data_IF_715080281454
#
_entry.id   IF_715080281454
#
_cell.length_a   1.000
_cell.length_b   1.000
_cell.length_c   1.000
_cell.angle_alpha   90.00
_cell.angle_beta   90.00
_cell.angle_gamma   90.00
#
_symmetry.space_group_name_H-M   'P 1'
#
loop_
_entity.id
_entity.type
_entity.pdbx_description
1 polymer ?
#
# COMPACT_ATOMS: atom_id res chain seq x y z
N UNK A 1 -20.39 9.26 70.01
CA UNK A 1 -19.99 8.08 70.22
C UNK A 1 -19.53 7.51 71.63
N UNK A 2 -18.79 8.81 72.44
CA UNK A 2 -18.49 8.52 73.50
C UNK A 2 -19.65 8.64 74.71
N UNK A 3 -20.84 9.08 74.28
CA UNK A 3 -22.09 9.47 75.39
C UNK A 3 -22.97 8.09 74.99
N UNK A 4 -23.07 7.06 74.53
CA UNK A 4 -23.70 5.71 73.78
C UNK A 4 -22.24 4.76 74.27
N UNK A 5 -21.39 4.64 74.74
CA UNK A 5 -20.40 3.77 74.25
C UNK A 5 -20.78 2.17 75.31
N UNK A 6 -20.91 2.19 76.62
CA UNK A 6 -21.93 1.06 77.23
C UNK A 6 -22.53 0.27 75.91
N UNK A 7 -23.45 1.27 75.33
CA UNK A 7 -25.00 0.29 74.83
C UNK A 7 -24.24 -0.31 73.14
N UNK A 8 -23.38 0.42 72.84
CA UNK A 8 -22.69 -0.44 71.62
C UNK A 8 -21.88 -1.73 71.36
N UNK A 9 -22.43 -1.98 70.54
CA UNK A 9 -21.75 -3.99 69.87
C UNK A 9 -20.70 -3.60 69.06
N UNK A 10 -20.15 -2.49 68.59
CA UNK A 10 -18.90 -2.15 67.79
C UNK A 10 -18.36 -0.80 68.08
N UNK A 11 -17.00 -0.71 68.72
CA UNK A 11 -16.70 0.42 68.67
C UNK A 11 -16.58 1.73 68.23
N UNK A 12 -16.58 1.42 66.56
CA UNK A 12 -16.58 2.69 65.64
C UNK A 12 -17.98 2.08 64.68
N UNK A 13 -18.23 3.39 64.58
CA UNK A 13 -19.49 3.58 63.78
C UNK A 13 -19.39 2.80 62.18
N UNK A 14 -20.60 2.59 61.65
CA UNK A 14 -20.41 1.59 60.84
C UNK A 14 -21.24 2.28 59.57
N UNK A 15 -20.84 2.46 58.48
CA UNK A 15 -21.81 2.52 56.73
C UNK A 15 -22.84 1.21 56.75
N UNK A 16 -23.82 1.65 57.17
CA UNK A 16 -25.19 1.14 55.87
C UNK A 16 -25.81 2.03 55.46
N UNK A 17 -26.70 1.41 54.35
CA UNK A 17 -26.82 2.15 53.06
C UNK A 17 -26.89 3.35 53.25
N UNK A 18 -25.84 3.65 52.88
CA UNK A 18 -24.75 5.05 52.63
C UNK A 18 -24.72 5.96 53.55
N UNK A 19 -24.95 5.54 54.99
CA UNK A 19 -25.07 6.51 55.94
C UNK A 19 -24.38 5.70 57.04
N UNK A 20 -23.76 6.91 57.84
CA UNK A 20 -23.24 6.23 58.90
C UNK A 20 -24.29 6.28 60.29
N UNK A 21 -23.75 5.17 60.77
CA UNK A 21 -24.30 4.91 61.62
C UNK A 21 -23.76 4.35 63.20
N UNK A 22 -24.29 3.94 64.64
CA UNK A 22 -23.69 3.56 65.68
C UNK A 22 -24.18 1.92 65.65
N UNK A 23 -23.50 0.60 65.75
CA UNK A 23 -23.91 -0.37 65.94
C UNK A 23 -24.54 -0.34 66.95
N UNK A 24 -25.69 -0.53 68.32
CA UNK A 24 -26.13 -0.86 69.14
C UNK A 24 -26.86 -2.07 69.30
N UNK A 25 -26.51 -3.17 70.57
CA UNK A 25 -26.61 -4.00 71.33
C UNK A 25 -28.74 -4.14 70.97
N UNK A 26 -29.27 -5.15 70.52
CA UNK A 26 -30.38 -5.02 70.00
C UNK A 26 -31.12 -4.65 71.18
N UNK A 27 -30.87 -5.62 72.36
CA UNK A 27 -31.33 -5.28 73.39
C UNK A 27 -31.15 -3.96 74.49
N UNK A 28 -30.54 -3.09 73.77
CA UNK A 28 -30.56 -1.84 74.33
C UNK A 28 -30.99 -0.44 73.67
N UNK A 29 -31.67 -1.16 72.66
CA UNK A 29 -32.58 -0.45 71.38
C UNK A 29 -32.35 0.97 71.97
N UNK A 30 -33.24 0.97 73.08
CA UNK A 30 -33.96 2.30 73.65
C UNK A 30 -32.54 3.25 74.39
N UNK A 31 -31.78 2.56 74.18
CA UNK A 31 -30.70 3.57 74.81
C UNK A 31 -30.14 5.25 73.90
N UNK A 32 -30.17 4.30 72.66
CA UNK A 32 -29.41 5.66 71.34
C UNK A 32 -31.04 5.88 70.33
N UNK A 33 -31.67 7.25 71.33
CA UNK A 33 -32.65 7.52 70.60
C UNK A 33 -32.39 7.68 68.76
N UNK A 34 -33.13 7.16 67.71
CA UNK A 34 -32.65 7.75 66.74
C UNK A 34 -33.47 6.20 66.05
N UNK A 35 -33.20 6.53 63.90
CA UNK A 35 -33.62 5.72 62.87
C UNK A 35 -32.77 4.66 63.11
N UNK A 36 -33.55 3.47 62.60
CA UNK A 36 -32.95 2.31 62.60
C UNK A 36 -32.86 2.07 61.03
N UNK A 37 -31.62 1.86 60.88
CA UNK A 37 -30.96 2.04 59.16
C UNK A 37 -31.30 1.05 58.82
N UNK A 38 -30.42 -0.38 59.71
CA UNK A 38 -30.14 -1.58 59.55
C UNK A 38 -30.09 -2.72 60.16
N UNK A 39 -30.01 -3.81 60.41
CA UNK A 39 -30.24 -4.84 61.32
C UNK A 39 -29.05 -6.11 60.80
N UNK A 40 -28.46 -6.47 61.74
CA UNK A 40 -27.23 -7.70 61.72
C UNK A 40 -28.17 -8.99 61.21
N UNK A 41 -27.37 -9.67 60.44
CA UNK A 41 -27.81 -11.28 60.37
C UNK A 41 -28.49 -12.05 61.38
N UNK A 42 -28.20 -11.73 62.40
CA UNK A 42 -28.39 -12.21 64.19
C UNK A 42 -29.05 -11.55 64.45
N UNK A 43 -29.78 -10.27 64.06
CA UNK A 43 -30.47 -9.46 64.48
C UNK A 43 -30.04 -8.92 66.08
N UNK A 44 -28.84 -9.58 66.78
CA UNK A 44 -28.46 -9.18 67.62
C UNK A 44 -27.59 -7.57 67.87
N UNK A 45 -27.47 -6.99 66.65
CA UNK A 45 -27.33 -5.83 66.83
C UNK A 45 -28.12 -4.66 65.54
N UNK A 46 -28.47 -3.94 66.33
CA UNK A 46 -29.00 -2.79 65.08
C UNK A 46 -28.23 -1.89 64.80
N UNK A 47 -28.64 -1.25 63.51
CA UNK A 47 -27.72 0.14 63.10
C UNK A 47 -28.46 1.28 63.48
N UNK A 48 -28.03 2.30 64.58
CA UNK A 48 -28.87 3.34 64.65
C UNK A 48 -28.54 4.79 64.25
N UNK A 49 -28.94 5.35 63.38
CA UNK A 49 -28.32 7.15 63.26
C UNK A 49 -28.84 7.94 64.34
N UNK A 50 -28.45 8.16 65.46
CA UNK A 50 -29.35 8.93 66.26
C UNK A 50 -29.73 10.23 65.62
N UNK A 51 -30.86 10.64 66.62
CA UNK A 51 -31.92 11.58 66.21
C UNK A 51 -30.89 13.05 66.12
N UNK A 52 -30.18 13.36 67.01
CA UNK A 52 -28.99 14.51 67.10
C UNK A 52 -27.94 14.67 66.20
N UNK A 53 -27.94 13.53 64.96
CA UNK A 53 -26.92 13.77 63.73
C UNK A 53 -27.90 13.83 62.67
N UNK A 54 -29.26 13.28 63.45
CA UNK A 54 -29.97 13.55 61.52
C UNK A 54 -30.30 14.96 60.66
N UNK A 55 -30.43 15.83 61.29
CA UNK A 55 -29.78 17.38 61.38
C UNK A 55 -28.48 17.27 60.12
N UNK A 56 -27.44 17.08 60.78
CA UNK A 56 -26.47 16.89 60.81
C UNK A 56 -25.89 16.47 59.03
N UNK A 57 -26.38 15.23 59.40
CA UNK A 57 -26.36 13.71 58.14
C UNK A 57 -27.01 14.66 56.85
N UNK A 58 -28.85 15.52 56.95
CA UNK A 58 -29.20 15.99 56.13
C UNK A 58 -28.96 17.06 55.49
N UNK A 59 -28.12 18.18 56.00
CA UNK A 59 -27.18 19.41 55.80
C UNK A 59 -25.94 18.80 55.09
N UNK A 60 -24.98 17.90 55.25
CA UNK A 60 -24.09 17.25 54.64
C UNK A 60 -24.44 16.88 53.18
N UNK A 61 -25.58 15.94 53.28
CA UNK A 61 -26.04 15.63 51.92
C UNK A 61 -26.57 16.71 50.92
N UNK A 62 -27.15 17.98 51.92
CA UNK A 62 -27.40 19.27 50.95
C UNK A 62 -26.26 19.60 50.33
N UNK A 63 -25.09 19.57 50.77
CA UNK A 63 -24.20 20.16 50.58
C UNK A 63 -23.57 19.32 49.71
N UNK A 64 -23.06 18.24 49.71
CA UNK A 64 -22.51 17.84 48.59
C UNK A 64 -23.24 17.87 47.14
N UNK A 65 -25.13 18.10 47.50
CA UNK A 65 -25.47 18.32 45.70
C UNK A 65 -25.22 19.52 45.51
N UNK A 66 -25.29 20.61 46.60
CA UNK A 66 -25.14 22.26 46.41
C UNK A 66 -23.36 22.28 46.04
N UNK A 67 -22.64 21.64 46.37
CA UNK A 67 -21.40 21.66 45.60
C UNK A 67 -21.32 20.70 44.20
N UNK A 68 -21.97 19.40 43.71
CA UNK A 68 -21.84 19.25 42.61
C UNK A 68 -22.70 20.05 41.78
N UNK A 69 -23.52 21.10 42.11
CA UNK A 69 -24.54 21.80 41.14
C UNK A 69 -23.58 22.80 40.59
N UNK A 70 -22.93 23.36 42.05
CA UNK A 70 -21.44 24.50 41.50
C UNK A 70 -20.80 24.04 40.35
N UNK A 71 -20.11 23.22 40.76
CA UNK A 71 -19.13 22.05 39.73
C UNK A 71 -19.60 22.02 38.34
N UNK A 72 -21.23 21.58 38.34
CA UNK A 72 -21.80 21.79 36.91
C UNK A 72 -21.76 23.10 36.09
N UNK A 73 -22.15 24.17 36.97
CA UNK A 73 -22.68 25.53 36.73
C UNK A 73 -21.40 25.93 36.14
N UNK A 74 -19.90 26.14 37.36
CA UNK A 74 -18.72 26.37 36.48
C UNK A 74 -18.15 25.55 35.31
N UNK A 75 -18.68 24.02 35.29
CA UNK A 75 -18.03 23.62 33.46
C UNK A 75 -18.98 24.03 32.78
N UNK A 76 -20.50 24.45 33.15
CA UNK A 76 -21.07 24.62 31.92
C UNK A 76 -20.96 26.17 31.54
N UNK A 77 -20.12 27.36 32.44
CA UNK A 77 -19.82 28.51 32.20
C UNK A 77 -18.49 28.89 31.22
N UNK A 78 -17.83 27.45 31.76
CA UNK A 78 -16.41 27.51 31.05
C UNK A 78 -16.83 27.27 29.84
N UNK A 79 -17.23 25.88 29.44
CA UNK A 79 -17.95 25.21 28.38
C UNK A 79 -18.31 26.38 27.50
N UNK A 80 -19.22 27.41 27.62
CA UNK A 80 -19.57 28.58 26.84
C UNK A 80 -18.82 29.24 26.67
N UNK A 81 -17.91 29.96 27.54
CA UNK A 81 -16.67 30.39 27.50
C UNK A 81 -15.74 30.41 25.65
N UNK A 82 -15.78 28.87 25.55
CA UNK A 82 -15.32 28.24 25.07
C UNK A 82 -16.10 28.08 23.59
N UNK A 83 -17.00 28.36 23.72
CA UNK A 83 -18.14 28.08 23.08
C UNK A 83 -18.37 29.30 21.76
N UNK A 84 -18.26 30.58 22.45
CA UNK A 84 -18.37 31.69 21.86
C UNK A 84 -17.04 32.01 20.95
N UNK A 85 -15.67 30.75 20.87
CA UNK A 85 -14.55 31.39 20.20
C UNK A 85 -14.31 30.19 19.46
N UNK A 86 -15.71 29.20 19.54
CA UNK A 86 -15.43 27.86 18.50
C UNK A 86 -15.04 28.13 16.96
N UNK A 87 -15.59 29.19 16.53
CA UNK A 87 -15.19 29.41 14.82
C UNK A 87 -13.81 29.76 14.69
N UNK A 88 -13.20 30.52 16.05
CA UNK A 88 -11.75 31.10 15.74
C UNK A 88 -10.72 29.90 15.68
N UNK A 89 -11.31 28.91 16.78
CA UNK A 89 -11.06 27.96 17.69
C UNK A 89 -11.05 26.46 15.92
N UNK A 90 -12.06 26.38 15.39
CA UNK A 90 -11.86 25.74 14.21
C UNK A 90 -10.75 26.15 13.07
N UNK A 91 -10.94 27.07 12.84
CA UNK A 91 -9.70 28.07 11.71
C UNK A 91 -8.34 27.59 12.40
N UNK A 92 -8.04 27.78 13.87
CA UNK A 92 -6.24 27.68 14.06
C UNK A 92 -6.50 25.88 13.98
N UNK A 93 -7.60 25.53 14.34
CA UNK A 93 -7.06 23.94 14.09
C UNK A 93 -6.73 23.47 12.85
N UNK A 94 -7.51 24.28 11.45
CA UNK A 94 -7.04 24.11 10.61
C UNK A 94 -6.26 24.22 9.90
N UNK A 95 -5.52 25.80 10.38
CA UNK A 95 -4.22 26.17 10.20
C UNK A 95 -2.96 25.08 10.85
N UNK A 96 -3.15 24.56 11.96
CA UNK A 96 -1.96 23.83 12.53
C UNK A 96 -2.17 22.48 11.75
N UNK A 97 -3.07 21.94 11.35
CA UNK A 97 -3.08 21.11 10.60
C UNK A 97 -2.61 20.64 9.78
N UNK A 98 -2.23 22.18 8.51
CA UNK A 98 -2.11 22.44 7.60
C UNK A 98 -0.58 22.36 7.79
N UNK A 99 0.06 23.51 8.65
CA UNK A 99 1.27 23.42 9.12
C UNK A 99 1.99 22.48 9.59
N UNK A 100 1.46 21.58 10.25
CA UNK A 100 1.88 20.32 10.72
C UNK A 100 1.96 19.16 9.60
N UNK A 101 1.13 19.58 8.38
CA UNK A 101 1.33 18.80 6.95
C UNK A 101 2.23 18.85 6.62
N UNK A 102 2.69 20.19 6.46
CA UNK A 102 3.48 20.63 5.53
C UNK A 102 4.90 20.38 6.72
N UNK A 103 5.40 20.58 7.90
CA UNK A 103 6.41 20.41 8.78
C UNK A 103 6.73 18.40 8.06
N UNK A 104 5.77 17.79 8.32
CA UNK A 104 5.71 16.27 7.86
C UNK A 104 6.31 15.73 6.95
N UNK A 105 5.84 16.42 5.90
CA UNK A 105 6.26 16.57 4.40
C UNK A 105 7.92 16.82 4.55
N UNK A 106 8.12 18.02 4.61
CA UNK A 106 9.67 18.60 4.67
C UNK A 106 10.44 17.53 5.61
N UNK A 107 10.12 17.17 6.69
CA UNK A 107 10.88 16.26 7.69
C UNK A 107 11.10 14.76 6.54
N UNK A 108 9.77 14.21 6.43
CA UNK A 108 10.38 12.98 5.28
C UNK A 108 10.99 13.11 4.40
N UNK A 109 10.99 14.30 3.55
CA UNK A 109 11.84 15.46 2.14
C UNK A 109 13.33 14.82 2.82
N UNK A 110 13.50 15.35 4.14
CA UNK A 110 15.10 15.28 4.74
C UNK A 110 15.52 14.15 4.41
N UNK A 111 14.70 12.78 4.79
CA UNK A 111 15.19 11.85 5.12
C UNK A 111 15.98 10.97 4.17
N UNK A 112 15.53 11.47 2.94
CA UNK A 112 16.23 11.01 2.01
C UNK A 112 16.93 11.68 0.59
N UNK A 113 17.30 12.98 1.15
CA UNK A 113 18.05 14.06 0.13
C UNK A 113 17.03 14.39 -0.71
N UNK A 114 15.84 15.01 -0.46
CA UNK A 114 14.76 15.20 -1.67
C UNK A 114 15.17 16.70 -1.86
N UNK A 115 14.34 16.87 -3.12
CA UNK A 115 14.90 17.98 -3.64
C UNK A 115 12.86 18.80 -4.25
N UNK A 116 13.14 19.98 -4.20
CA UNK A 116 11.70 20.50 -4.84
C UNK A 116 11.55 20.41 -6.25
N UNK A 117 11.29 20.33 -6.76
CA UNK A 117 10.77 19.87 -8.50
C UNK A 117 10.31 21.48 -9.21
N UNK A 118 10.88 21.44 -10.35
CA UNK A 118 10.56 22.71 -10.98
C UNK A 118 9.41 21.80 -12.04
N UNK A 119 8.00 22.68 -12.28
CA UNK A 119 7.07 22.38 -12.95
C UNK A 119 7.48 22.53 -14.41
N UNK A 120 7.45 21.79 -15.71
CA UNK A 120 7.32 21.35 -17.08
C UNK A 120 6.58 20.58 -17.52
N UNK A 121 5.48 20.88 -18.05
CA UNK A 121 4.59 20.02 -18.59
C UNK A 121 4.91 19.46 -20.09
N UNK A 122 6.30 19.67 -20.56
CA UNK A 122 6.72 18.92 -21.78
C UNK A 122 7.65 17.84 -21.20
N UNK A 123 8.72 17.85 -19.73
CA UNK A 123 9.89 17.56 -19.75
C UNK A 123 9.21 16.42 -18.09
N UNK A 124 9.93 15.20 -18.27
CA UNK A 124 9.95 13.97 -16.84
C UNK A 124 11.52 14.17 -17.20
N UNK A 125 12.05 14.77 -15.96
CA UNK A 125 13.70 14.64 -15.69
C UNK A 125 13.52 14.52 -14.07
N UNK A 126 14.28 12.89 -13.48
CA UNK A 126 14.68 12.73 -12.11
C UNK A 126 16.45 12.05 -12.69
N UNK A 127 16.98 13.38 -11.62
CA UNK A 127 18.35 12.92 -12.09
C UNK A 127 19.07 12.60 -10.25
N UNK A 128 19.54 11.71 -10.66
CA UNK A 128 20.03 11.04 -9.25
C UNK A 128 18.73 10.61 -8.33
N UNK A 129 17.75 10.29 -9.10
CA UNK A 129 16.76 9.45 -8.35
C UNK A 129 16.56 8.21 -7.42
N UNK A 130 15.97 7.97 -6.18
CA UNK A 130 16.37 7.12 -5.73
C UNK A 130 14.96 6.33 -5.44
N UNK A 131 14.29 5.54 -5.10
CA UNK A 131 13.15 4.76 -4.47
C UNK A 131 13.18 5.21 -2.86
N UNK A 132 12.07 6.12 -2.60
CA UNK A 132 11.87 6.86 -1.62
C UNK A 132 11.57 6.11 0.18
N UNK A 133 11.46 4.72 -0.25
CA UNK A 133 11.07 3.68 0.64
C UNK A 133 12.16 2.22 1.04
N UNK A 134 12.82 2.09 0.37
CA UNK A 134 14.62 2.11 0.14
C UNK A 134 15.69 2.61 0.98
N UNK A 135 16.39 2.21 1.97
CA UNK A 135 17.47 2.71 3.00
C UNK A 135 18.12 3.55 2.02
N UNK A 136 18.65 3.80 2.41
CA UNK A 136 19.79 5.36 1.76
C UNK A 136 21.05 4.24 1.09
N UNK A 137 21.15 3.65 2.26
CA UNK A 137 22.53 2.91 2.42
C UNK A 137 22.69 1.36 1.54
N UNK A 138 21.31 1.88 0.75
CA UNK A 138 21.04 0.15 -0.19
C UNK A 138 20.34 1.01 -1.48
N UNK A 139 19.92 2.42 -1.33
CA UNK A 139 19.40 2.75 -2.67
C UNK A 139 20.42 3.37 -3.62
N UNK A 140 19.88 2.43 -5.02
CA UNK A 140 21.26 2.80 -6.48
C UNK A 140 20.02 3.67 -6.77
N UNK A 141 20.99 5.35 -6.87
CA UNK A 141 20.42 5.86 -7.80
C UNK A 141 21.28 6.13 -9.16
N UNK A 142 19.85 6.88 -9.86
CA UNK A 142 19.19 6.92 -11.03
C UNK A 142 19.00 7.38 -11.87
N UNK A 143 19.12 7.84 -13.19
CA UNK A 143 18.68 8.82 -13.86
C UNK A 143 17.86 8.69 -15.26
N UNK A 144 16.47 9.93 -15.24
CA UNK A 144 15.92 9.46 -16.18
C UNK A 144 15.85 10.67 -16.92
N UNK A 145 15.70 10.76 -18.11
CA UNK A 145 15.38 12.15 -19.02
C UNK A 145 13.99 11.65 -19.91
N UNK A 146 12.76 12.40 -19.69
CA UNK A 146 11.83 11.88 -21.29
C UNK A 146 11.45 13.30 -21.42
N UNK A 147 11.20 13.68 -22.88
CA UNK A 147 10.88 15.07 -23.32
C UNK A 147 11.17 15.79 -23.30
N UNK A 148 10.50 16.97 -24.07
CA UNK A 148 12.03 18.25 -23.90
C UNK A 148 12.09 18.37 -25.73
N UNK A 149 11.63 19.79 -26.26
CA UNK A 149 11.56 19.24 -28.01
C UNK A 149 11.16 18.23 -28.59
N UNK A 150 12.27 17.28 -28.92
CA UNK A 150 11.61 16.22 -30.35
C UNK A 150 12.97 15.44 -29.24
N UNK A 151 12.53 14.99 -27.95
CA UNK A 151 13.02 14.11 -26.93
C UNK A 151 12.27 13.08 -26.82
N UNK A 152 11.95 12.03 -26.75
CA UNK A 152 11.34 10.92 -26.56
C UNK A 152 10.49 10.85 -25.45
N UNK A 153 8.90 10.67 -25.03
CA UNK A 153 8.30 10.36 -23.85
C UNK A 153 8.34 8.73 -23.81
N UNK A 154 8.80 7.91 -24.28
CA UNK A 154 8.35 6.72 -23.99
C UNK A 154 9.70 5.81 -23.39
N UNK A 155 9.75 5.38 -22.62
CA UNK A 155 10.97 4.24 -22.22
C UNK A 155 10.34 3.40 -22.27
N UNK A 156 11.54 2.32 -22.89
CA UNK A 156 11.06 0.76 -22.84
C UNK A 156 12.59 0.29 -21.98
N UNK A 157 12.72 -0.48 -21.15
CA UNK A 157 13.54 -1.15 -19.67
C UNK A 157 13.49 -2.52 -20.60
N UNK A 158 14.78 -2.78 -20.67
CA UNK A 158 15.09 -3.91 -20.65
C UNK A 158 16.19 -4.87 -19.46
N UNK A 159 16.22 -5.97 -19.44
CA UNK A 159 17.19 -6.71 -18.71
C UNK A 159 17.01 -7.69 -17.46
N UNK A 160 17.70 -8.76 -16.99
CA UNK A 160 17.31 -9.70 -16.21
C UNK A 160 15.94 -9.32 -15.18
N UNK A 161 15.59 -10.60 -14.90
CA UNK A 161 14.53 -10.68 -13.64
C UNK A 161 15.19 -10.30 -12.30
N UNK A 162 14.96 -9.53 -11.53
CA UNK A 162 15.82 -8.82 -10.37
C UNK A 162 16.58 -8.08 -10.87
N UNK A 163 17.03 -7.12 -11.82
CA UNK A 163 17.45 -5.99 -12.45
C UNK A 163 17.18 -4.97 -11.79
N UNK A 164 15.77 -5.14 -10.87
CA UNK A 164 15.44 -3.20 -10.39
C UNK A 164 14.43 -2.61 -11.64
N UNK A 165 14.32 -3.63 -12.81
CA UNK A 165 13.18 -2.77 -13.49
C UNK A 165 11.52 -2.66 -12.80
N UNK A 166 11.24 -2.90 -12.13
CA UNK A 166 9.78 -2.81 -11.23
C UNK A 166 9.99 -1.62 -10.49
N UNK A 167 10.98 -1.91 -9.74
CA UNK A 167 11.48 -1.00 -8.60
C UNK A 167 11.96 0.67 -9.03
N UNK A 168 12.53 0.51 -10.30
CA UNK A 168 12.72 1.99 -11.30
C UNK A 168 11.07 2.20 -11.49
N UNK A 169 10.07 1.96 -12.39
CA UNK A 169 8.63 1.99 -12.32
C UNK A 169 8.36 3.00 -10.96
N UNK A 170 8.34 2.24 -10.04
CA UNK A 170 7.72 2.49 -8.65
C UNK A 170 8.27 3.83 -8.07
N UNK A 171 9.28 3.82 -8.13
CA UNK A 171 10.21 4.97 -7.98
C UNK A 171 9.98 6.36 -8.93
N UNK A 172 9.83 6.18 -10.22
CA UNK A 172 9.10 7.29 -11.20
C UNK A 172 7.66 7.22 -10.60
N UNK A 173 6.71 6.05 -10.31
CA UNK A 173 5.35 6.77 -10.35
C UNK A 173 5.16 7.65 -8.89
N UNK A 174 6.17 6.96 -7.75
CA UNK A 174 6.32 7.70 -6.65
C UNK A 174 6.83 9.36 -6.79
N UNK A 175 7.55 9.34 -7.52
CA UNK A 175 8.29 10.47 -7.50
C UNK A 175 7.43 11.29 -8.03
N UNK A 176 6.41 11.00 -9.27
CA UNK A 176 5.46 12.12 -9.86
C UNK A 176 4.36 12.45 -8.64
N UNK A 177 3.55 11.39 -8.08
CA UNK A 177 2.83 11.80 -7.13
C UNK A 177 3.12 12.66 -5.89
N UNK A 178 4.62 12.08 -5.62
CA UNK A 178 5.07 12.84 -4.24
C UNK A 178 5.19 14.79 -5.17
N UNK A 179 5.37 14.61 -5.86
CA UNK A 179 5.15 15.95 -6.61
C UNK A 179 3.99 16.66 -6.38
N UNK A 180 3.06 16.45 -7.54
CA UNK A 180 1.45 16.49 -6.63
C UNK A 180 0.96 16.69 -5.34
N UNK A 181 1.74 15.99 -4.33
CA UNK A 181 1.25 16.24 -3.17
C UNK A 181 2.12 17.32 -2.23
N UNK A 182 2.92 18.18 -3.38
CA UNK A 182 3.71 19.20 -2.75
C UNK A 182 4.98 18.61 -1.51
N UNK A 183 5.36 17.48 -2.14
CA UNK A 183 6.39 16.98 -1.11
C UNK A 183 7.85 16.57 -1.88
N UNK A 184 8.82 17.46 -1.10
CA UNK A 184 10.35 16.99 -2.33
C UNK A 184 10.57 15.56 -2.67
N UNK A 185 10.92 15.69 -3.44
CA UNK A 185 11.16 14.66 -4.98
C UNK A 185 12.17 13.66 -4.44
N UNK A 186 12.29 12.07 -4.28
CA UNK A 186 13.19 11.80 -4.43
C UNK A 186 14.91 11.47 -5.25
N UNK A 187 14.87 12.73 -5.38
CA UNK A 187 15.78 13.37 -6.21
C UNK A 187 17.15 14.55 -6.44
N UNK A 188 18.35 14.55 -6.63
CA UNK A 188 18.91 15.15 -6.66
C UNK A 188 18.46 17.02 -7.54
N UNK A 189 18.14 16.70 -8.58
CA UNK A 189 17.32 17.31 -9.55
C UNK A 189 16.67 17.09 -10.12
N UNK A 190 14.64 17.91 -10.18
CA UNK A 190 13.37 16.99 -10.68
C UNK A 190 13.12 17.96 -11.64
N UNK A 191 12.51 17.90 -12.83
CA UNK A 191 11.60 18.46 -13.19
C UNK A 191 10.70 17.52 -13.62
N UNK A 192 8.86 18.02 -13.15
CA UNK A 192 7.66 16.90 -13.45
C UNK A 192 7.06 17.77 -14.23
N UNK A 193 5.92 17.26 -14.91
CA UNK A 193 4.48 17.69 -15.34
C UNK A 193 3.78 17.37 -14.04
N UNK A 194 2.57 18.23 -14.33
CA UNK A 194 2.07 17.61 -13.41
C UNK A 194 0.34 17.05 -14.35
N UNK A 195 0.59 15.57 -13.72
CA UNK A 195 -0.16 14.12 -14.56
C UNK A 195 -1.83 14.68 -13.93
N UNK A 196 -2.24 14.21 -15.06
CA UNK A 196 -3.67 14.46 -14.68
C UNK A 196 -4.50 12.88 -14.53
N UNK A 197 -3.56 11.88 -14.82
CA UNK A 197 -3.47 10.53 -14.45
C UNK A 197 -2.18 9.55 -13.92
N UNK A 198 -2.02 8.83 -13.44
CA UNK A 198 -0.79 8.02 -12.91
C UNK A 198 -1.01 6.67 -12.93
N UNK A 199 -0.72 5.90 -14.21
CA UNK A 199 -1.47 4.31 -14.25
C UNK A 199 -0.19 3.63 -13.99
N UNK A 200 -0.27 2.71 -13.03
CA UNK A 200 0.59 1.84 -12.85
C UNK A 200 0.16 0.21 -12.84
N UNK A 201 0.98 -0.89 -13.73
CA UNK A 201 0.87 -2.42 -13.43
C UNK A 201 1.67 -2.99 -13.31
N UNK A 202 1.64 -3.52 -12.04
CA UNK A 202 2.80 -4.04 -11.83
C UNK A 202 2.41 -5.76 -12.26
N UNK A 203 3.39 -6.42 -12.23
CA UNK A 203 3.37 -8.22 -12.98
C UNK A 203 2.67 -8.96 -11.85
N UNK A 204 3.63 -8.46 -10.57
CA UNK A 204 2.92 -9.58 -9.14
C UNK A 204 1.41 -9.01 -8.83
N UNK A 205 0.47 -9.47 -9.91
CA UNK A 205 -1.02 -9.77 -9.31
C UNK A 205 -0.98 -11.04 -8.92
N UNK A 206 0.11 -11.43 -7.99
CA UNK A 206 -1.13 -12.64 -7.23
C UNK A 206 -2.08 -12.07 -6.42
N UNK A 207 -3.57 -12.39 -7.25
CA UNK A 207 -4.72 -11.50 -6.54
C UNK A 207 -4.86 -12.87 -5.49
N UNK A 208 -4.99 -12.45 -4.30
CA UNK A 208 -5.38 -12.97 -3.32
C UNK A 208 -7.15 -13.17 -3.39
N UNK A 209 -7.33 -12.91 -4.56
CA UNK A 209 -9.15 -12.83 -4.46
C UNK A 209 -9.30 -14.16 -5.71
N UNK A 210 -9.65 -15.47 -5.59
CA UNK A 210 -9.69 -16.43 -6.36
C UNK A 210 -10.60 -16.39 -7.25
N UNK A 211 -10.21 -16.55 -9.14
CA UNK A 211 -11.15 -17.05 -10.20
C UNK A 211 -10.24 -16.60 -11.02
N UNK A 212 -9.57 -15.60 -11.81
CA UNK A 212 -9.19 -15.06 -13.14
C UNK A 212 -7.70 -15.70 -12.85
N UNK A 213 -7.25 -15.86 -14.59
CA UNK A 213 -5.80 -16.01 -14.52
C UNK A 213 -5.01 -14.53 -14.72
N UNK A 214 -3.42 -14.68 -14.28
CA UNK A 214 -2.93 -13.66 -14.35
C UNK A 214 -2.97 -12.78 -15.02
N UNK A 215 -2.97 -12.98 -16.40
CA UNK A 215 -3.17 -12.82 -17.49
C UNK A 215 -4.46 -12.27 -17.80
N UNK A 216 -5.81 -12.42 -17.35
CA UNK A 216 -7.05 -11.75 -18.08
C UNK A 216 -7.08 -10.21 -17.35
N UNK A 217 -6.48 -10.53 -15.67
CA UNK A 217 -5.86 -9.39 -14.79
C UNK A 217 -5.12 -8.03 -15.55
N UNK A 218 -3.93 -8.94 -15.88
CA UNK A 218 -3.64 -8.02 -16.85
C UNK A 218 -4.04 -6.95 -17.93
N UNK A 219 -4.59 -8.36 -18.85
CA UNK A 219 -5.46 -7.74 -19.79
C UNK A 219 -6.30 -6.53 -19.52
N UNK A 220 -7.35 -6.82 -18.26
CA UNK A 220 -8.37 -5.55 -17.68
C UNK A 220 -7.62 -4.24 -17.44
N UNK A 221 -6.39 -4.42 -16.85
CA UNK A 221 -5.78 -3.32 -16.51
C UNK A 221 -5.25 -2.83 -17.45
N UNK A 222 -4.61 -3.07 -18.76
CA UNK A 222 -4.36 -2.51 -20.03
C UNK A 222 -5.35 -2.08 -20.47
N UNK A 223 -6.62 -2.75 -20.77
CA UNK A 223 -7.69 -2.25 -21.28
C UNK A 223 -8.22 -0.57 -20.60
N UNK A 224 -8.46 -0.44 -19.18
CA UNK A 224 -8.97 0.67 -18.51
C UNK A 224 -7.60 1.70 -18.95
N UNK A 225 -6.29 1.40 -18.77
CA UNK A 225 -5.60 2.23 -19.33
C UNK A 225 -5.27 2.79 -20.91
N UNK A 226 -5.95 2.18 -21.94
CA UNK A 226 -5.86 2.22 -22.88
C UNK A 226 -7.39 3.28 -23.44
N UNK A 227 -8.23 2.80 -22.60
CA UNK A 227 -9.63 3.85 -22.66
C UNK A 227 -9.47 5.17 -21.63
N UNK A 228 -8.78 5.42 -21.15
CA UNK A 228 -8.62 6.49 -19.54
C UNK A 228 -7.31 7.67 -20.04
N UNK A 229 -5.86 6.68 -20.36
CA UNK A 229 -5.09 7.49 -20.83
C UNK A 229 -5.14 8.73 -21.44
N UNK A 230 -4.84 9.83 -21.70
CA UNK A 230 -4.57 11.27 -21.90
C UNK A 230 -3.17 11.57 -22.57
N UNK A 231 -3.21 12.26 -23.06
CA UNK A 231 -1.61 12.96 -23.40
C UNK A 231 -0.21 13.64 -22.42
N UNK A 232 -1.68 14.00 -21.48
CA UNK A 232 -1.05 14.79 -19.71
C UNK A 232 -1.05 13.08 -19.16
N UNK A 233 -1.72 12.05 -18.81
CA UNK A 233 -0.91 10.87 -18.30
C UNK A 233 0.43 10.47 -18.25
N UNK A 234 0.98 9.88 -17.07
CA UNK A 234 1.66 8.56 -17.06
C UNK A 234 1.52 7.54 -16.92
N UNK A 235 2.03 6.44 -17.75
CA UNK A 235 1.68 5.26 -18.46
C UNK A 235 3.21 4.33 -17.95
N UNK A 236 2.54 3.57 -16.72
CA UNK A 236 4.29 2.54 -16.05
C UNK A 236 3.04 1.26 -16.48
N UNK A 237 4.03 0.31 -17.43
CA UNK A 237 3.36 -1.49 -16.90
C UNK A 237 5.01 -2.11 -17.12
N UNK A 238 4.88 -2.89 -15.90
CA UNK A 238 5.89 -3.95 -15.60
C UNK A 238 5.31 -5.07 -16.50
N UNK A 239 6.37 -5.45 -17.09
CA UNK A 239 6.59 -6.86 -17.89
C UNK A 239 5.12 -6.98 -18.74
N UNK A 240 5.19 -5.77 -19.91
CA UNK A 240 4.20 -5.51 -20.66
C UNK A 240 3.93 -6.97 -21.43
N UNK A 241 2.97 -7.25 -21.70
CA UNK A 241 2.36 -8.44 -22.49
C UNK A 241 2.00 -9.98 -21.78
N UNK A 242 2.74 -10.10 -20.44
CA UNK A 242 3.03 -11.11 -19.63
C UNK A 242 1.79 -12.47 -20.03
N UNK A 243 2.08 -13.35 -20.22
CA UNK A 243 0.88 -14.13 -19.14
C UNK A 243 -0.12 -14.83 -20.38
N UNK A 244 0.87 -14.55 -22.07
CA UNK A 244 -0.02 -15.44 -23.12
C UNK A 244 1.34 -15.93 -23.64
N UNK A 245 0.87 -16.61 -25.23
CA UNK A 245 2.25 -17.18 -26.41
C UNK A 245 3.09 -15.63 -25.99
N UNK A 246 4.21 -16.03 -26.63
CA UNK A 246 5.62 -14.56 -26.65
C UNK A 246 4.87 -13.89 -27.68
N UNK A 247 4.38 -14.48 -28.72
CA UNK A 247 4.18 -13.74 -29.79
C UNK A 247 3.19 -12.43 -30.02
N UNK A 248 1.86 -13.40 -29.26
CA UNK A 248 0.72 -12.44 -29.17
C UNK A 248 0.83 -11.23 -27.75
N UNK A 249 1.89 -11.44 -26.35
CA UNK A 249 2.65 -10.77 -25.72
C UNK A 249 3.15 -9.94 -26.58
N UNK A 250 4.12 -9.75 -27.27
CA UNK A 250 4.19 -9.24 -28.45
C UNK A 250 3.85 -7.98 -28.90
N UNK A 251 3.05 -8.47 -29.50
CA UNK A 251 2.19 -8.00 -30.77
C UNK A 251 1.19 -6.82 -29.62
N UNK A 252 0.63 -7.71 -28.83
CA UNK A 252 0.01 -6.43 -27.89
C UNK A 252 0.64 -5.36 -27.14
N UNK A 253 1.69 -6.14 -26.69
CA UNK A 253 2.53 -4.78 -26.03
C UNK A 253 2.88 -3.85 -27.12
N UNK A 254 3.36 -4.17 -28.47
CA UNK A 254 3.67 -3.27 -29.20
C UNK A 254 2.21 -2.04 -28.77
N UNK A 255 1.10 -2.48 -29.22
CA UNK A 255 0.02 -1.90 -30.26
C UNK A 255 -0.37 -1.07 -28.95
N UNK A 256 -0.07 -1.84 -27.55
CA UNK A 256 -0.35 -0.41 -26.68
C UNK A 256 0.55 0.58 -26.36
N UNK A 257 1.68 0.09 -27.27
CA UNK A 257 3.11 1.36 -26.90
C UNK A 257 2.62 1.85 -27.76
N UNK A 258 2.51 1.84 -28.96
CA UNK A 258 2.05 2.73 -30.07
C UNK A 258 1.26 4.00 -29.74
N UNK A 259 -0.62 3.19 -29.08
CA UNK A 259 -1.37 4.05 -28.82
C UNK A 259 -1.04 5.37 -28.04
N UNK A 260 0.07 4.65 -26.83
CA UNK A 260 0.54 5.60 -26.24
C UNK A 260 1.59 6.46 -26.70
N UNK A 261 1.94 6.59 -27.55
CA UNK A 261 2.65 7.35 -28.59
C UNK A 261 2.05 7.97 -28.99
N UNK A 262 0.65 7.48 -29.77
CA UNK A 262 0.02 8.63 -30.65
C UNK A 262 -0.37 9.47 -29.76
N UNK A 263 -0.93 8.97 -28.01
CA UNK A 263 -1.46 10.62 -27.57
C UNK A 263 -0.36 11.36 -26.76
N UNK A 264 1.13 11.28 -27.28
CA UNK A 264 1.77 11.76 -26.59
C UNK A 264 2.25 11.88 -24.96
N UNK A 265 1.86 10.88 -24.92
CA UNK A 265 1.74 10.42 -22.93
C UNK A 265 3.08 10.68 -22.85
N UNK A 266 3.44 10.47 -21.79
CA UNK A 266 4.61 9.97 -20.69
C UNK A 266 4.20 8.63 -20.37
N UNK A 267 5.28 7.48 -20.95
CA UNK A 267 5.22 6.24 -20.58
C UNK A 267 6.71 5.26 -20.04
N UNK A 268 6.60 4.47 -19.33
CA UNK A 268 7.86 3.69 -19.10
C UNK A 268 7.46 1.99 -18.91
N UNK A 269 7.79 1.26 -19.80
CA UNK A 269 7.35 0.07 -20.24
C UNK A 269 8.60 -0.77 -19.64
N UNK A 270 8.36 -2.10 -18.67
CA UNK A 270 9.39 -2.98 -18.76
C UNK A 270 9.44 -4.46 -19.66
N UNK A 271 10.00 -5.14 -20.06
CA UNK A 271 9.48 -5.83 -21.06
C UNK A 271 10.96 -7.32 -21.36
N UNK A 272 10.31 -8.41 -21.54
CA UNK A 272 11.74 -9.19 -21.58
C UNK A 272 11.34 -9.63 -23.39
N UNK A 273 10.40 -9.62 -23.76
CA UNK A 273 10.22 -9.57 -25.51
C UNK A 273 11.61 -9.27 -26.51
N UNK A 274 12.05 -9.54 -27.29
CA UNK A 274 12.59 -9.36 -28.47
C UNK A 274 12.93 -8.35 -29.48
N UNK A 275 11.41 -8.32 -29.91
CA UNK A 275 11.05 -7.93 -30.32
C UNK A 275 10.73 -6.46 -29.91
N UNK A 276 10.14 -6.38 -28.73
CA UNK A 276 10.18 -4.71 -28.22
C UNK A 276 11.25 -4.46 -28.17
N UNK A 277 12.81 -4.78 -27.05
CA UNK A 277 13.71 -4.74 -27.57
C UNK A 277 14.32 -3.63 -28.48
N UNK A 278 14.39 -4.79 -30.05
CA UNK A 278 14.48 -4.38 -31.52
C UNK A 278 13.65 -2.85 -31.46
N UNK A 279 12.14 -2.89 -31.19
CA UNK A 279 11.70 -1.68 -31.46
C UNK A 279 12.07 -0.65 -30.83
N UNK A 280 12.79 -0.52 -29.50
CA UNK A 280 13.43 0.71 -28.88
C UNK A 280 14.89 0.95 -29.35
N UNK A 281 15.15 -0.32 -30.15
CA UNK A 281 16.75 0.35 -30.50
C UNK A 281 16.79 0.99 -31.96
N UNK A 282 15.38 0.72 -32.83
CA UNK A 282 15.71 1.19 -34.35
C UNK A 282 14.56 1.94 -34.57
N UNK A 283 13.72 3.38 -32.95
CA UNK A 283 13.09 4.23 -33.41
C UNK A 283 13.86 5.19 -32.68
N UNK A 284 13.50 6.58 -33.08
CA UNK A 284 14.17 7.66 -32.15
C UNK A 284 12.91 7.96 -31.38
N UNK A 285 11.67 8.26 -31.35
CA UNK A 285 10.86 8.32 -30.67
C UNK A 285 10.41 7.28 -29.32
N UNK A 286 11.45 6.71 -29.13
CA UNK A 286 11.37 5.50 -27.94
C UNK A 286 12.44 5.92 -27.44
N UNK A 287 12.86 6.17 -25.78
CA UNK A 287 13.74 5.89 -25.35
C UNK A 287 14.66 3.99 -24.95
N UNK A 288 15.18 3.47 -25.32
CA UNK A 288 16.02 2.26 -25.00
C UNK A 288 16.51 2.83 -23.53
N UNK A 289 16.71 1.64 -22.66
CA UNK A 289 17.13 1.59 -21.31
C UNK A 289 17.16 0.06 -21.27
N UNK A 290 18.25 -0.22 -19.92
CA UNK A 290 18.60 -1.53 -19.40
C UNK A 290 19.57 -1.37 -18.42
N UNK A 291 19.08 -2.26 -17.96
CA UNK A 291 19.53 -2.55 -15.97
C UNK A 291 21.01 -3.06 -16.14
N UNK A 292 21.88 -1.99 -15.65
CA UNK A 292 23.08 -3.15 -16.16
C UNK A 292 23.58 -4.34 -14.62
N UNK A 293 23.89 -5.29 -15.44
CA UNK A 293 24.39 -6.63 -14.76
C UNK A 293 25.49 -6.75 -14.85
N UNK A 294 26.43 -6.66 -13.53
CA UNK A 294 28.07 -6.87 -13.57
C UNK A 294 28.10 -8.86 -13.94
N UNK A 295 28.95 -8.62 -14.67
CA UNK A 295 29.73 -10.05 -15.75
C UNK A 295 30.98 -10.62 -14.85
N UNK A 296 31.10 -9.92 -13.49
CA UNK A 296 32.34 -10.61 -12.85
C UNK A 296 31.74 -10.76 -11.52
N UNK A 297 30.95 -10.41 -10.93
CA UNK A 297 30.18 -10.35 -10.03
C UNK A 297 28.96 -11.77 -10.03
N UNK A 298 28.22 -11.65 -11.51
CA UNK A 298 27.13 -12.24 -11.37
C UNK A 298 25.84 -11.53 -10.63
N UNK A 299 25.97 -10.45 -10.14
CA UNK A 299 24.47 -9.86 -9.85
C UNK A 299 24.12 -8.84 -10.39
N UNK A 300 22.86 -8.73 -10.30
CA UNK A 300 22.30 -6.97 -10.74
C UNK A 300 22.99 -5.73 -10.27
N UNK A 301 23.49 -4.57 -10.61
CA UNK A 301 24.01 -3.91 -10.32
C UNK A 301 22.91 -2.62 -9.55
N UNK A 302 21.79 -2.58 -10.38
CA UNK A 302 20.75 -1.35 -10.23
C UNK A 302 20.67 -0.42 -10.73
N UNK A 303 22.28 0.17 -11.47
CA UNK A 303 22.64 0.64 -12.30
C UNK A 303 21.67 0.85 -13.69
N UNK A 304 20.96 2.26 -14.41
CA UNK A 304 19.96 2.14 -14.88
C UNK A 304 21.33 3.00 -16.10
N UNK A 305 21.40 2.33 -17.32
CA UNK A 305 22.20 2.51 -18.59
C UNK A 305 20.46 3.07 -19.66
N UNK A 306 20.81 4.22 -19.57
CA UNK A 306 19.97 4.89 -20.68
C UNK A 306 20.58 4.60 -21.98
N UNK A 307 19.98 4.32 -23.35
CA UNK A 307 20.12 4.24 -24.59
C UNK A 307 20.72 2.96 -24.84
N UNK A 308 21.22 2.31 -23.70
CA UNK A 308 21.62 0.77 -23.75
C UNK A 308 20.46 -0.35 -24.02
N UNK A 309 20.43 -1.02 -24.84
CA UNK A 309 19.67 -2.50 -25.13
C UNK A 309 20.83 -3.37 -23.79
N UNK A 310 19.64 -4.14 -23.29
CA UNK A 310 20.22 -5.29 -21.72
C UNK A 310 19.91 -7.00 -22.81
N UNK A 311 20.91 -7.51 -22.30
CA UNK A 311 21.33 -8.60 -22.68
C UNK A 311 20.14 -9.72 -21.65
N UNK A 312 19.89 -10.73 -22.00
CA UNK A 312 19.54 -11.71 -20.93
C UNK A 312 20.28 -12.88 -20.63
N UNK A 313 21.18 -12.89 -19.57
CA UNK A 313 21.92 -13.28 -18.98
C UNK A 313 21.30 -14.72 -18.08
N UNK A 314 19.91 -15.43 -18.32
CA UNK A 314 19.38 -16.83 -17.35
C UNK A 314 20.69 -17.78 -16.97
N UNK A 315 21.07 -18.12 -18.28
CA UNK A 315 22.18 -19.07 -17.93
C UNK A 315 23.68 -18.97 -17.12
N UNK A 316 24.42 -17.53 -17.22
CA UNK A 316 25.17 -17.39 -16.30
C UNK A 316 25.13 -17.57 -14.78
N UNK A 317 23.46 -16.02 -14.77
CA UNK A 317 22.54 -16.78 -13.52
C UNK A 317 22.53 -18.22 -12.63
N UNK A 318 21.85 -19.03 -13.38
CA UNK A 318 22.19 -20.21 -13.45
C UNK A 318 23.02 -21.03 -12.85
N UNK A 319 24.03 -20.90 -13.30
CA UNK A 319 25.60 -21.53 -12.81
C UNK A 319 25.75 -21.15 -11.68
N UNK A 320 25.98 -19.65 -11.07
CA UNK A 320 26.14 -18.91 -10.34
C UNK A 320 25.58 -19.42 -9.08
N UNK A 321 23.94 -20.25 -9.51
CA UNK A 321 23.45 -20.39 -8.72
C UNK A 321 23.63 -22.03 -8.12
N UNK A 322 24.74 -22.44 -8.69
CA UNK A 322 24.85 -24.46 -8.61
C UNK A 322 24.09 -25.01 -9.34
N UNK A 323 23.62 -24.89 -10.40
CA UNK A 323 22.82 -25.77 -11.50
C UNK A 323 24.12 -26.33 -12.45
N UNK A 324 23.99 -27.28 -12.08
CA UNK A 324 25.08 -28.35 -13.09
C UNK A 324 25.07 -27.90 -14.43
N UNK A 325 26.51 -27.70 -15.01
CA UNK A 325 26.70 -27.39 -16.11
C UNK A 325 26.22 -28.27 -17.38
N UNK A 326 26.15 -29.82 -17.61
CA UNK A 326 25.42 -30.50 -18.30
C UNK A 326 23.68 -30.19 -18.49
N UNK A 327 23.03 -29.50 -16.90
CA UNK A 327 22.30 -29.07 -17.95
C UNK A 327 22.01 -27.98 -18.18
N UNK A 328 23.22 -27.14 -18.22
CA UNK A 328 23.21 -25.82 -18.84
C UNK A 328 23.53 -25.93 -20.31
N UNK A 329 24.55 -26.72 -20.68
CA UNK A 329 24.62 -27.35 -21.56
C UNK A 329 23.74 -27.70 -22.70
N UNK A 330 22.93 -28.82 -22.13
CA UNK A 330 21.69 -28.86 -22.85
C UNK A 330 20.57 -27.90 -23.25
N UNK A 331 20.29 -26.97 -21.88
CA UNK A 331 19.71 -25.87 -22.34
C UNK A 331 19.57 -25.19 -23.64
N UNK A 332 21.35 -25.24 -23.80
CA UNK A 332 21.66 -24.15 -24.50
C UNK A 332 21.67 -24.57 -26.45
N UNK A 333 21.90 -25.96 -25.89
CA UNK A 333 21.83 -26.67 -27.32
C UNK A 333 20.01 -26.73 -27.84
N UNK A 334 19.25 -27.06 -26.33
CA UNK A 334 17.78 -26.75 -26.73
C UNK A 334 17.42 -25.48 -27.58
N UNK A 335 17.74 -24.76 -26.73
CA UNK A 335 17.32 -22.97 -27.32
C UNK A 335 17.93 -22.77 -28.69
N UNK A 336 18.94 -23.55 -29.05
CA UNK A 336 19.24 -23.07 -30.32
C UNK A 336 18.66 -23.85 -31.48
N UNK A 337 18.25 -25.07 -31.15
CA UNK A 337 17.45 -26.10 -31.96
C UNK A 337 15.90 -25.18 -32.08
N UNK A 338 15.42 -24.45 -30.72
CA UNK A 338 14.19 -23.94 -31.06
C UNK A 338 13.93 -22.72 -32.15
N UNK A 339 15.29 -22.09 -32.17
CA UNK A 339 15.23 -20.74 -33.49
C UNK A 339 14.93 -21.67 -34.85
N UNK A 340 14.98 -23.14 -35.40
CA UNK A 340 14.61 -23.35 -35.96
C UNK A 340 13.93 -24.41 -36.77
N UNK A 341 12.90 -24.77 -35.11
CA UNK A 341 11.19 -25.33 -35.37
C UNK A 341 11.00 -24.62 -35.88
N UNK A 342 10.34 -24.79 -37.23
CA UNK A 342 8.75 -23.96 -37.95
C UNK A 342 7.36 -24.58 -37.16
N UNK A 343 6.86 -24.32 -36.27
CA UNK A 343 5.93 -24.32 -35.86
C UNK A 343 4.93 -24.79 -36.72
N UNK A 344 4.53 -23.70 -37.69
CA UNK A 344 3.85 -24.13 -38.94
C UNK A 344 3.77 -25.49 -39.25
N UNK A 345 5.01 -26.29 -39.58
CA UNK A 345 5.59 -27.61 -39.72
C UNK A 345 5.15 -28.79 -39.06
N UNK A 346 4.80 -28.04 -38.05
CA UNK A 346 4.57 -28.92 -36.59
C UNK A 346 2.93 -29.58 -36.23
N UNK A 347 2.12 -27.85 -36.39
CA UNK A 347 0.55 -28.16 -36.78
C UNK A 347 0.03 -28.65 -37.75
N UNK A 348 0.52 -28.78 -39.08
CA UNK A 348 0.61 -29.44 -40.31
C UNK A 348 -0.06 -30.61 -40.27
N UNK A 349 1.70 -31.04 -39.70
CA UNK A 349 1.74 -32.58 -39.84
C UNK A 349 0.86 -32.92 -38.34
N UNK A 350 0.21 -32.36 -37.07
CA UNK A 350 -0.59 -32.90 -36.46
C UNK A 350 -2.14 -32.64 -36.57
N UNK A 351 -2.42 -31.93 -37.61
CA UNK A 351 -3.80 -31.51 -38.53
C UNK A 351 -3.71 -33.14 -39.04
N UNK A 352 -3.66 -33.21 -40.19
CA UNK A 352 -2.76 -34.21 -40.96
C UNK A 352 -2.86 -35.20 -40.40
N UNK A 353 -2.47 -35.57 -39.07
CA UNK A 353 -2.59 -37.16 -38.40
C UNK A 353 -3.92 -37.11 -37.60
N UNK A 354 -4.65 -36.02 -36.77
CA UNK A 354 -5.88 -36.01 -36.78
C UNK A 354 -6.51 -36.61 -37.78
N UNK A 355 -6.51 -35.65 -38.61
CA UNK A 355 -8.05 -36.08 -40.22
C UNK A 355 -7.64 -37.84 -40.63
N UNK A 356 -6.05 -38.18 -40.51
CA UNK A 356 -5.95 -39.56 -40.82
C UNK A 356 -6.97 -40.46 -39.37
N UNK A 357 -6.56 -40.25 -38.73
CA UNK A 357 -7.24 -40.83 -37.65
C UNK A 357 -8.61 -40.85 -37.24
N UNK A 358 -9.36 -39.75 -37.93
CA UNK A 358 -10.97 -39.55 -38.40
C UNK A 358 -11.12 -40.26 -39.56
N UNK A 359 -10.18 -40.49 -40.84
CA UNK A 359 -10.69 -41.26 -41.51
C UNK A 359 -10.91 -42.88 -41.23
N UNK A 360 -9.65 -43.30 -40.48
CA UNK A 360 -8.86 -44.29 -39.96
C UNK A 360 -10.87 -45.38 -38.97
N UNK A 361 -11.16 -44.10 -38.49
CA UNK A 361 -12.15 -44.76 -37.40
C UNK A 361 -13.36 -44.39 -37.85
N UNK A 362 -13.88 -43.82 -39.20
CA UNK A 362 -14.76 -43.75 -40.20
C UNK A 362 -15.01 -44.98 -40.49
N UNK A 363 -14.05 -45.51 -41.47
CA UNK A 363 -13.44 -46.69 -42.18
C UNK A 363 -13.22 -48.10 -41.40
N UNK A 364 -13.27 -47.72 -40.18
CA UNK A 364 -14.05 -48.95 -39.27
C UNK A 364 -15.13 -49.13 -38.76
N UNK A 365 -16.05 -47.73 -38.39
CA UNK A 365 -17.03 -47.78 -37.99
C UNK A 365 -18.14 -48.41 -39.06
N UNK A 366 -18.12 -48.02 -40.36
CA UNK A 366 -18.75 -48.72 -41.92
C UNK A 366 -17.85 -49.93 -41.47
N UNK A 367 -17.11 -50.57 -41.68
CA UNK A 367 -16.80 -52.34 -41.84
C UNK A 367 -17.58 -52.90 -40.44
N UNK A 368 -17.59 -52.68 -39.33
CA UNK A 368 -18.64 -52.83 -38.38
C UNK A 368 -20.06 -52.83 -38.62
N UNK A 369 -20.39 -51.93 -39.71
CA UNK A 369 -21.71 -51.60 -40.02
C UNK A 369 -22.24 -52.64 -41.10
N UNK A 370 -21.26 -53.13 -41.56
CA UNK A 370 -21.30 -54.26 -42.76
C UNK A 370 -21.15 -55.87 -42.12
N UNK A 371 -20.73 -55.57 -41.08
CA UNK A 371 -20.54 -56.71 -40.42
C UNK A 371 -21.65 -57.36 -39.26
#
# INVERSE_FOLDING_TARGET
RDRYRSHLSLPEPAIRNGRETLAVKSAEKGMVPGIVVDRSKTGETIFVLPYELLELENKRENLIGDEMAEIDRIMAHLTQSFRDHLSELERDYYSYNQLDSICGRVAFGHSYDGTVASLDPTRLVLKNFIHPLIPLDKAVANTVSLGGGDEPRILIISGPNAGGKSVMLKAIALASIMNQMGMLVPAREAILPCFDQVFILTGDSESLSGNLSSFSGHLKGLKEMYQSATGRSLVLVDEIGQGTSPEDGEALGFAFIQHILDLRAFGAFTTHYDGLKKLAAERTDILSGAMEFSQKDLRPTFHFLSGAVGNSYAFEVAEHNGISQEMIDRAKEYKKSLGKVDLESLEAQLTAKIQRNNELEQQLNDKLAEA
#
